data_IF_037022220548
#
_entry.id   IF_037022220548
#
_cell.length_a   1.000
_cell.length_b   1.000
_cell.length_c   1.000
_cell.angle_alpha   90.00
_cell.angle_beta   90.00
_cell.angle_gamma   90.00
#
_symmetry.space_group_name_H-M   'P 1'
#
loop_
_entity.id
_entity.type
_entity.pdbx_description
1 polymer ?
#
# COMPACT_ATOMS: atom_id res chain seq x y z
N UNK A 1 1.29 23.14 -0.21
CA UNK A 1 1.06 21.54 -0.72
C UNK A 1 1.49 21.75 -2.37
N UNK A 2 2.00 21.34 -2.60
CA UNK A 2 2.11 20.83 -4.20
C UNK A 2 1.62 19.63 -4.39
N UNK A 3 0.78 19.86 -5.93
CA UNK A 3 0.36 18.67 -6.30
C UNK A 3 0.63 18.21 -7.34
N UNK A 4 0.74 17.22 -8.16
CA UNK A 4 1.56 16.45 -9.56
C UNK A 4 0.53 15.20 -9.62
N UNK A 5 -0.20 15.29 -10.67
CA UNK A 5 -0.92 13.97 -11.27
C UNK A 5 -0.35 13.53 -12.22
N UNK A 6 -0.24 12.05 -12.31
CA UNK A 6 0.87 11.34 -12.50
C UNK A 6 -0.37 10.23 -13.41
N UNK A 7 -0.31 10.00 -14.41
CA UNK A 7 -0.97 8.56 -15.02
C UNK A 7 -0.15 7.32 -16.05
N UNK A 8 0.80 6.98 -14.88
CA UNK A 8 2.05 5.95 -15.44
C UNK A 8 1.79 4.94 -14.25
N UNK A 9 2.13 3.38 -14.64
CA UNK A 9 2.25 2.07 -13.37
C UNK A 9 3.06 2.80 -12.78
N UNK A 10 2.91 2.18 -11.39
CA UNK A 10 3.08 2.55 -10.36
C UNK A 10 4.22 1.63 -9.70
N UNK A 11 4.97 1.00 -10.61
CA UNK A 11 6.33 0.09 -11.06
C UNK A 11 7.72 0.82 -11.60
N UNK A 12 7.32 2.27 -12.16
CA UNK A 12 7.92 3.08 -12.17
C UNK A 12 8.09 4.33 -11.42
N UNK A 13 7.47 4.33 -10.34
CA UNK A 13 7.29 5.69 -9.35
C UNK A 13 8.16 5.43 -8.27
N UNK A 14 8.96 6.43 -7.87
CA UNK A 14 9.77 6.85 -6.98
C UNK A 14 9.26 7.41 -6.03
N UNK A 15 9.87 7.16 -4.50
CA UNK A 15 9.09 8.71 -3.69
C UNK A 15 9.55 7.80 -2.14
N UNK A 16 9.32 8.84 -1.27
CA UNK A 16 9.73 8.61 -0.09
C UNK A 16 8.32 7.61 0.82
N UNK A 17 7.09 7.73 -0.04
CA UNK A 17 6.10 7.13 0.92
C UNK A 17 5.19 7.16 -0.45
N UNK A 18 4.55 6.35 0.01
CA UNK A 18 3.30 5.25 -0.76
C UNK A 18 2.25 5.17 0.02
N UNK A 19 1.19 5.51 -0.26
CA UNK A 19 -0.23 6.27 0.57
C UNK A 19 -1.23 5.12 -0.60
N UNK A 20 -1.79 4.17 0.26
CA UNK A 20 -2.50 3.25 -0.23
C UNK A 20 -3.75 3.09 0.33
N UNK A 21 -4.98 3.25 -0.16
CA UNK A 21 -6.12 3.02 0.68
C UNK A 21 -6.81 1.53 0.21
N UNK A 22 -7.00 0.53 0.91
CA UNK A 22 -7.76 -0.44 1.29
C UNK A 22 -9.23 0.21 1.66
N UNK A 23 -9.75 -1.56 1.44
CA UNK A 23 -11.63 -1.33 1.42
C UNK A 23 -11.58 -2.37 2.47
N UNK A 24 -12.42 -2.25 3.95
CA UNK A 24 -12.51 -3.95 4.58
C UNK A 24 -13.48 -4.67 3.24
N UNK A 25 -12.99 -6.03 3.51
CA UNK A 25 -13.48 -6.99 2.77
C UNK A 25 -13.82 -7.90 4.21
N UNK A 26 -15.22 -7.82 4.58
CA UNK A 26 -14.96 -8.23 6.07
C UNK A 26 -15.00 -8.57 7.24
N UNK A 27 -13.49 -9.49 7.67
CA UNK A 27 -12.50 -8.91 9.07
C UNK A 27 -11.11 -8.38 8.56
N UNK A 28 -10.72 -8.33 7.23
CA UNK A 28 -9.75 -8.12 7.06
C UNK A 28 -9.77 -6.75 5.54
N UNK A 29 -8.35 -6.35 5.76
CA UNK A 29 -8.09 -5.45 4.76
C UNK A 29 -8.59 -6.23 2.70
N UNK A 30 -8.73 -5.62 2.06
CA UNK A 30 -8.27 -5.92 0.86
C UNK A 30 -7.69 -4.75 -0.01
N UNK A 31 -6.01 -5.38 -0.56
CA UNK A 31 -5.43 -4.63 -1.42
C UNK A 31 -6.31 -4.10 -2.44
N UNK A 32 -6.28 -3.12 -3.10
CA UNK A 32 -6.73 -3.13 -4.77
C UNK A 32 -6.17 -3.48 -5.80
N UNK A 33 -6.93 -4.16 -6.57
CA UNK A 33 -6.26 -4.62 -7.50
C UNK A 33 -4.84 -4.13 -8.46
N UNK A 34 -5.31 -2.41 -8.67
CA UNK A 34 -4.12 -1.78 -9.40
C UNK A 34 -3.00 -2.11 -8.55
N UNK A 35 -2.70 -2.60 -7.11
CA UNK A 35 -1.60 -2.27 -6.32
C UNK A 35 -1.15 -3.59 -6.29
N UNK A 36 -1.74 -4.98 -7.14
CA UNK A 36 -1.07 -6.28 -6.61
C UNK A 36 0.24 -6.44 -8.01
N UNK A 37 0.27 -5.95 -8.77
CA UNK A 37 1.79 -5.91 -9.67
C UNK A 37 3.07 -5.20 -8.63
N UNK A 38 2.59 -4.75 -8.30
CA UNK A 38 3.89 -3.40 -7.03
C UNK A 38 4.03 -4.40 -6.06
N UNK A 39 2.93 -4.74 -5.52
CA UNK A 39 2.92 -5.99 -4.24
C UNK A 39 3.79 -7.15 -4.83
N UNK A 40 3.21 -7.93 -5.85
CA UNK A 40 4.17 -8.97 -6.03
C UNK A 40 5.39 -8.51 -6.47
N UNK A 41 5.74 -7.40 -6.68
CA UNK A 41 7.22 -7.23 -7.12
C UNK A 41 8.05 -6.71 -5.94
N UNK A 42 7.19 -6.35 -4.56
CA UNK A 42 7.55 -6.27 -3.54
C UNK A 42 7.58 -7.85 -2.45
N UNK A 43 7.11 -8.88 -3.37
CA UNK A 43 7.51 -9.98 -2.76
C UNK A 43 6.24 -10.21 -1.72
N UNK A 44 5.04 -9.73 -1.90
CA UNK A 44 3.70 -9.69 -0.80
C UNK A 44 3.49 -8.79 0.29
N UNK A 45 4.82 -8.18 0.45
CA UNK A 45 5.23 -6.73 1.60
C UNK A 45 3.93 -6.45 2.28
N UNK A 46 2.93 -6.18 1.63
CA UNK A 46 1.84 -5.65 1.55
C UNK A 46 0.33 -6.52 2.14
N UNK A 47 0.41 -7.59 1.35
CA UNK A 47 -0.35 -8.69 1.82
C UNK A 47 -0.13 -8.87 3.30
N UNK A 48 1.13 -9.54 3.37
CA UNK A 48 1.78 -9.51 4.67
C UNK A 48 1.98 -8.73 6.07
N UNK A 49 1.38 -7.68 5.42
CA UNK A 49 1.67 -6.31 6.73
C UNK A 49 -0.35 -6.40 7.12
N UNK A 50 -0.77 -6.56 5.99
CA UNK A 50 -2.23 -7.13 6.23
C UNK A 50 -2.87 -8.16 7.12
N UNK A 51 -1.86 -8.99 6.42
CA UNK A 51 -2.55 -10.25 8.07
C UNK A 51 -1.41 -9.92 8.64
N UNK A 52 0.17 -9.89 9.16
CA UNK A 52 0.50 -9.86 10.59
C UNK A 52 -0.25 -8.45 11.35
N UNK A 53 -0.71 -7.63 10.90
CA UNK A 53 -1.10 -6.39 11.91
C UNK A 53 -2.66 -6.68 12.29
N UNK A 54 -3.33 -8.00 11.67
CA UNK A 54 -5.40 -7.93 11.28
C UNK A 54 -5.64 -6.56 10.56
N UNK A 55 -5.06 -6.06 9.82
CA UNK A 55 -5.44 -4.87 9.84
C UNK A 55 -7.00 -4.96 8.78
N UNK A 56 -7.59 -4.30 9.24
CA UNK A 56 -9.37 -4.40 8.48
C UNK A 56 -9.80 -3.48 8.18
N UNK A 57 -8.85 -2.11 7.67
CA UNK A 57 -9.25 -1.04 7.07
C UNK A 57 -10.56 -0.47 7.41
N UNK A 58 -10.29 -0.19 8.73
CA UNK A 58 -11.82 0.51 10.04
C UNK A 58 -11.18 2.02 9.52
N UNK A 59 -12.35 2.73 9.60
CA UNK A 59 -12.15 4.66 9.55
C UNK A 59 -11.05 5.02 10.49
N UNK A 60 -9.79 5.76 9.81
CA UNK A 60 -9.02 6.39 10.42
C UNK A 60 -8.00 5.49 11.47
N UNK A 61 -8.12 4.25 10.84
CA UNK A 61 -7.23 3.33 11.12
C UNK A 61 -6.01 3.30 9.89
N UNK A 62 -4.82 3.18 10.11
CA UNK A 62 -3.26 3.06 9.28
C UNK A 62 -2.56 1.92 9.60
N UNK A 63 -2.02 1.12 8.57
CA UNK A 63 -0.83 0.35 8.95
C UNK A 63 0.79 0.60 8.05
N UNK A 64 1.55 0.64 8.70
CA UNK A 64 2.90 1.00 7.85
C UNK A 64 4.17 -0.10 7.81
N UNK A 65 4.74 -0.14 6.66
CA UNK A 65 6.13 -0.74 6.93
C UNK A 65 6.91 0.30 5.89
N UNK A 66 8.34 -0.26 5.78
CA UNK A 66 9.34 0.20 5.16
C UNK A 66 10.02 -1.08 4.34
N UNK A 67 9.78 -0.52 2.78
CA UNK A 67 10.23 -1.38 1.87
C UNK A 67 11.40 -1.53 1.00
N UNK A 68 12.31 -0.55 1.24
CA UNK A 68 13.61 -0.51 1.46
C UNK A 68 13.88 -0.74 0.07
N UNK A 69 13.26 0.10 -1.45
CA UNK A 69 13.40 0.38 -2.78
C UNK A 69 13.44 1.34 -3.41
N UNK A 70 12.85 1.79 -3.96
CA UNK A 70 12.66 3.19 -5.50
C UNK A 70 11.14 3.95 -4.16
N UNK A 71 10.34 3.26 -3.68
CA UNK A 71 9.60 3.46 -2.22
C UNK A 71 10.64 3.00 -1.04
N UNK A 72 10.66 3.87 0.22
CA UNK A 72 11.11 3.74 1.29
C UNK A 72 9.70 3.02 2.06
N UNK A 73 8.75 3.63 1.98
CA UNK A 73 7.96 3.34 3.17
C UNK A 73 6.24 3.43 2.51
N UNK A 74 5.97 2.32 2.66
CA UNK A 74 4.03 2.02 2.71
C UNK A 74 3.43 1.94 3.43
N UNK A 75 2.08 2.80 3.03
CA UNK A 75 1.05 3.28 4.62
C UNK A 75 -0.35 2.61 3.91
N UNK A 76 -0.47 1.92 4.43
CA UNK A 76 -2.13 1.07 4.55
C UNK A 76 -3.12 1.95 5.26
N UNK A 77 -4.55 2.45 4.43
CA UNK A 77 -5.19 3.13 4.85
C UNK A 77 -6.72 2.91 4.87
#
# INVERSE_FOLDING_TARGET
>A
MNFHLYDHDLSHWSGDCLIACCFAEGSTAALPSALEPLDQAWGGVMAELIQEQAFAAKLGSAVSTRVGSNIKKVVLT
#
